data_IF_969444015678
#
_entry.id   IF_969444015678
#
_cell.length_a   1.000
_cell.length_b   1.000
_cell.length_c   1.000
_cell.angle_alpha   90.00
_cell.angle_beta   90.00
_cell.angle_gamma   90.00
#
_symmetry.space_group_name_H-M   'P 1'
#
loop_
_entity.id
_entity.type
_entity.pdbx_description
1 polymer ?
#
# COMPACT_ATOMS: atom_id res chain seq x y z
N UNK A 1 -21.16 -5.15 5.02
CA UNK A 1 -21.67 -5.81 5.85
C UNK A 1 -20.75 -7.28 5.91
N UNK A 2 -21.08 -8.03 6.30
CA UNK A 2 -20.38 -9.45 6.13
C UNK A 2 -20.21 -10.35 4.64
N UNK A 3 -21.03 -10.47 4.08
CA UNK A 3 -21.33 -10.41 2.87
C UNK A 3 -19.86 -9.49 1.79
N UNK A 4 -19.85 -8.07 1.71
CA UNK A 4 -19.07 -7.20 1.74
C UNK A 4 -17.08 -7.74 2.00
N UNK A 5 -17.38 -8.54 3.14
CA UNK A 5 -15.88 -8.61 3.72
C UNK A 5 -15.11 -9.94 3.05
N UNK A 6 -16.59 -11.32 2.81
CA UNK A 6 -16.32 -12.14 2.49
C UNK A 6 -15.84 -12.21 1.33
N UNK A 7 -16.72 -11.25 0.09
CA UNK A 7 -16.10 -11.18 -0.88
C UNK A 7 -14.91 -10.68 -1.14
N UNK A 8 -14.44 -9.32 -0.51
CA UNK A 8 -13.45 -8.85 -0.82
C UNK A 8 -11.97 -10.15 -0.59
N UNK A 9 -12.30 -11.05 1.08
CA UNK A 9 -11.42 -11.87 0.80
C UNK A 9 -11.17 -12.96 -0.11
N UNK A 10 -12.36 -13.29 -1.16
CA UNK A 10 -12.31 -13.98 -2.36
C UNK A 10 -11.11 -13.37 -3.29
N UNK A 11 -11.34 -12.37 -3.04
CA UNK A 11 -10.77 -11.31 -4.64
C UNK A 11 -9.38 -11.11 -3.68
N UNK A 12 -8.91 -10.90 -2.82
CA UNK A 12 -7.81 -11.09 -2.26
C UNK A 12 -6.83 -12.72 -2.47
N UNK A 13 -7.93 -13.68 -2.77
CA UNK A 13 -7.13 -15.08 -2.72
C UNK A 13 -6.92 -15.23 -4.31
N UNK A 14 -7.47 -14.58 -4.50
CA UNK A 14 -7.62 -14.79 -6.41
C UNK A 14 -7.06 -14.03 -6.65
N UNK A 15 -6.57 -12.81 -6.74
CA UNK A 15 -5.51 -11.66 -7.41
C UNK A 15 -4.74 -11.30 -6.41
N UNK A 16 -4.50 -11.72 -5.31
CA UNK A 16 -3.66 -11.65 -4.46
C UNK A 16 -2.03 -11.98 -5.36
N UNK A 17 -0.95 -11.00 -4.48
CA UNK A 17 0.57 -11.62 -5.11
C UNK A 17 0.94 -11.84 -3.41
N UNK A 18 1.33 -13.04 -3.19
CA UNK A 18 2.45 -13.19 -1.61
C UNK A 18 3.85 -12.86 -2.35
N UNK A 19 4.03 -11.76 -1.24
CA UNK A 19 5.42 -11.15 -1.26
C UNK A 19 5.74 -11.46 -0.06
N UNK A 20 7.42 -11.92 0.06
CA UNK A 20 8.23 -11.67 0.97
C UNK A 20 9.18 -10.52 1.14
N UNK A 21 8.77 -9.35 2.09
CA UNK A 21 9.43 -7.97 2.55
C UNK A 21 10.58 -8.20 2.68
N UNK A 22 11.25 -7.16 1.97
CA UNK A 22 12.60 -6.73 2.66
C UNK A 22 12.77 -5.59 3.11
N UNK A 23 13.57 -5.52 3.90
CA UNK A 23 13.82 -3.90 4.40
C UNK A 23 14.31 -3.36 3.30
N UNK A 24 13.34 -2.43 3.36
CA UNK A 24 13.52 -0.76 2.45
C UNK A 24 14.17 0.27 3.06
N UNK A 25 14.74 0.84 2.26
CA UNK A 25 15.72 2.09 2.68
C UNK A 25 14.62 3.47 3.10
N UNK A 26 13.15 3.14 3.08
CA UNK A 26 12.22 4.26 3.73
C UNK A 26 12.36 3.71 5.08
N UNK A 27 12.03 4.63 5.79
CA UNK A 27 11.56 4.53 7.30
C UNK A 27 10.23 5.20 7.73
N UNK A 28 9.23 4.40 8.26
CA UNK A 28 8.10 4.67 8.76
C UNK A 28 8.35 5.07 10.28
N UNK A 29 7.36 6.42 10.73
CA UNK A 29 7.51 6.61 12.25
C UNK A 29 7.30 5.42 13.02
N UNK A 30 5.73 4.86 13.13
CA UNK A 30 5.91 3.60 13.46
C UNK A 30 6.50 2.28 12.58
N UNK A 31 7.01 1.44 14.02
CA UNK A 31 7.52 0.40 13.29
C UNK A 31 6.58 -0.55 12.79
N UNK A 32 5.46 -0.19 13.28
CA UNK A 32 4.18 -1.65 13.04
C UNK A 32 4.13 -1.38 11.31
N UNK A 33 4.20 -0.10 11.15
CA UNK A 33 3.44 0.34 9.49
C UNK A 33 4.89 -0.06 8.60
N UNK A 34 6.42 -0.92 8.90
CA UNK A 34 7.55 -1.00 7.72
C UNK A 34 6.86 -2.15 7.34
N UNK A 35 6.47 -3.51 7.77
CA UNK A 35 6.43 -4.30 6.99
C UNK A 35 4.90 -4.09 5.60
N UNK A 36 4.43 -3.15 5.99
CA UNK A 36 2.67 -2.69 4.78
C UNK A 36 4.16 -1.73 3.94
N UNK A 37 5.11 -1.21 4.25
CA UNK A 37 5.53 -0.30 3.59
C UNK A 37 6.83 -1.37 2.51
N UNK A 38 7.35 -1.91 3.38
CA UNK A 38 8.56 -3.01 3.10
C UNK A 38 7.43 -4.18 2.19
N UNK A 39 6.54 -4.27 1.91
CA UNK A 39 5.77 -5.48 1.03
C UNK A 39 5.22 -5.05 -0.36
N UNK A 40 5.01 -3.37 0.30
CA UNK A 40 4.45 -2.63 -1.35
C UNK A 40 6.08 -2.39 -2.12
N UNK A 41 6.76 -2.22 -1.64
CA UNK A 41 8.06 -2.06 -2.37
C UNK A 41 8.77 -3.14 -3.18
N UNK A 42 8.65 -4.51 -2.06
CA UNK A 42 9.24 -5.38 -2.51
C UNK A 42 8.38 -6.08 -3.16
N UNK A 43 6.82 -5.81 -3.39
CA UNK A 43 6.17 -6.35 -4.02
C UNK A 43 6.04 -5.41 -5.80
N UNK A 44 6.92 -4.34 -5.72
CA UNK A 44 7.07 -3.37 -6.33
C UNK A 44 5.48 -2.93 -7.17
N UNK A 45 5.08 -2.73 -6.21
CA UNK A 45 3.44 -2.28 -6.14
C UNK A 45 3.49 -0.97 -7.07
N UNK A 46 2.17 -0.46 -7.63
CA UNK A 46 2.46 1.17 -8.45
C UNK A 46 2.09 2.03 -7.34
N UNK A 47 1.39 1.75 -6.53
CA UNK A 47 0.27 2.08 -5.59
C UNK A 47 0.06 1.27 -4.45
N UNK A 48 0.80 2.12 -3.41
CA UNK A 48 0.05 1.68 -1.85
C UNK A 48 -1.19 2.83 -1.57
N UNK A 49 -2.14 2.10 -1.55
CA UNK A 49 -3.33 2.92 -1.10
C UNK A 49 -3.64 2.83 0.53
N UNK A 50 -3.88 4.34 1.34
CA UNK A 50 -4.11 4.12 2.50
C UNK A 50 -4.52 5.39 3.52
N UNK A 51 -5.04 5.18 4.25
CA UNK A 51 -5.79 6.60 4.77
C UNK A 51 -4.90 6.89 6.48
N UNK A 52 -3.50 6.12 6.59
CA UNK A 52 -2.91 6.05 7.54
C UNK A 52 -1.85 7.40 7.48
N UNK A 53 -2.11 8.58 8.02
CA UNK A 53 -1.50 9.67 7.77
C UNK A 53 0.55 9.09 7.93
N UNK A 54 0.91 8.08 8.92
CA UNK A 54 2.11 7.93 9.22
C UNK A 54 2.89 7.30 7.77
N UNK A 55 1.73 6.38 7.04
CA UNK A 55 2.34 6.44 5.43
C UNK A 55 2.43 7.35 4.55
N UNK A 56 1.25 8.30 4.46
CA UNK A 56 0.93 9.30 3.88
C UNK A 56 1.86 10.45 3.62
N UNK A 57 2.56 10.59 5.01
CA UNK A 57 3.92 11.63 4.66
C UNK A 57 5.30 11.28 3.96
N UNK A 58 5.18 9.73 3.55
CA UNK A 58 6.46 9.21 2.61
C UNK A 58 5.90 9.58 1.22
N UNK A 59 4.67 9.84 0.71
CA UNK A 59 4.10 10.16 -0.40
C UNK A 59 5.27 10.84 -1.51
N UNK A 60 6.23 11.80 -1.03
CA UNK A 60 7.12 12.50 -1.58
C UNK A 60 8.46 12.04 -0.98
N UNK A 61 8.57 10.98 -0.25
CA UNK A 61 10.10 10.50 -0.01
C UNK A 61 10.84 9.94 -1.07
N UNK A 62 11.67 11.14 -1.49
CA UNK A 62 12.70 10.10 -2.75
C UNK A 62 12.91 8.42 -2.12
N UNK A 63 12.96 8.16 -1.28
CA UNK A 63 13.51 6.48 -0.56
C UNK A 63 12.78 5.60 -0.97
N UNK A 64 10.97 5.90 -1.54
CA UNK A 64 9.89 4.97 -1.50
C UNK A 64 10.19 4.57 -2.98
N UNK A 65 11.33 5.38 -4.20
CA UNK A 65 11.25 4.74 -5.36
C UNK A 65 9.76 5.54 -6.24
N UNK A 66 9.18 4.64 -7.14
CA UNK A 66 8.20 4.64 -7.80
C UNK A 66 6.98 4.55 -7.20
N UNK A 67 6.68 4.36 -6.31
CA UNK A 67 5.46 3.55 -5.01
C UNK A 67 4.65 4.96 -5.27
N UNK A 68 3.88 4.89 -5.70
CA UNK A 68 2.75 6.39 -5.43
C UNK A 68 2.23 5.92 -4.05
N UNK A 69 2.18 6.46 -2.92
CA UNK A 69 1.52 6.39 -1.65
C UNK A 69 0.51 7.84 -1.73
N UNK A 70 -1.11 7.38 -1.61
CA UNK A 70 -1.99 8.11 -1.97
C UNK A 70 -3.23 7.72 -1.23
N UNK A 71 -4.32 8.45 -0.79
CA UNK A 71 -5.37 8.42 -0.37
C UNK A 71 -6.61 7.54 -1.02
N UNK A 72 -7.44 6.62 -0.32
CA UNK A 72 -8.70 6.03 -1.19
C UNK A 72 -9.26 6.78 -2.58
N UNK A 73 -9.15 8.29 -1.42
CA UNK A 73 -10.07 9.31 -2.44
C UNK A 73 -9.17 9.29 -3.91
N UNK A 74 -7.90 9.74 -3.64
CA UNK A 74 -7.23 10.17 -4.70
C UNK A 74 -6.88 9.43 -5.91
N UNK A 75 -6.93 7.90 -4.99
CA UNK A 75 -6.64 6.44 -6.11
C UNK A 75 -8.27 6.32 -6.98
N UNK A 76 -9.08 6.58 -6.33
CA UNK A 76 -10.41 6.92 -7.34
C UNK A 76 -10.28 7.69 -8.55
N UNK A 77 -10.11 9.01 -7.92
CA UNK A 77 -10.22 9.94 -8.62
C UNK A 77 -9.18 10.03 -9.98
N UNK A 78 -7.52 9.25 -9.47
CA UNK A 78 -6.85 8.94 -10.40
C UNK A 78 -7.25 7.61 -11.38
N UNK A 79 -8.14 7.32 -11.34
CA UNK A 79 -8.28 6.08 -12.15
C UNK A 79 -9.50 6.15 -12.75
N UNK A 80 -10.19 7.30 -12.22
CA UNK A 80 -11.66 7.73 -13.08
C UNK A 80 -11.46 8.63 -14.34
N UNK A 81 -10.25 8.85 -14.96
CA UNK A 81 -9.63 9.51 -15.59
C UNK A 81 -8.91 8.77 -17.16
#
# INVERSE_FOLDING_TARGET
SLEQIEGFLQLIHVYGIIVLPTKSKAEVRDKKDQDILDTAISGKADFLVTGDDDLLVLANDTRVGKLNILTPREFVEKMSK
#
